data_IF_064534758507
#
_entry.id   IF_064534758507
#
_cell.length_a   1.000
_cell.length_b   1.000
_cell.length_c   1.000
_cell.angle_alpha   90.00
_cell.angle_beta   90.00
_cell.angle_gamma   90.00
#
_symmetry.space_group_name_H-M   'P 1'
#
loop_
_entity.id
_entity.type
_entity.pdbx_description
1 polymer ?
#
# COMPACT_ATOMS: atom_id res chain seq x y z
N UNK A 1 -58.52 38.95 -16.35
CA UNK A 1 -57.14 38.62 -16.26
C UNK A 1 -57.16 37.12 -15.08
N UNK A 2 -57.53 35.98 -15.40
CA UNK A 2 -57.09 34.88 -14.31
C UNK A 2 -58.23 33.17 -14.66
N UNK A 3 -57.86 33.24 -15.40
CA UNK A 3 -58.82 31.93 -16.21
C UNK A 3 -57.93 31.44 -17.30
N UNK A 4 -57.03 32.23 -17.78
CA UNK A 4 -56.68 32.08 -18.97
C UNK A 4 -55.25 30.83 -19.24
N UNK A 5 -54.68 30.91 -17.37
CA UNK A 5 -52.75 30.33 -17.50
C UNK A 5 -53.18 28.69 -16.78
N UNK A 6 -54.30 28.06 -16.35
CA UNK A 6 -54.11 27.05 -15.96
C UNK A 6 -54.51 25.88 -17.12
N UNK A 7 -54.57 25.90 -17.93
CA UNK A 7 -54.88 25.06 -19.37
C UNK A 7 -54.05 24.92 -20.17
N UNK A 8 -53.05 25.29 -20.17
CA UNK A 8 -51.20 25.51 -20.89
C UNK A 8 -50.66 24.36 -20.33
N UNK A 9 -50.33 24.66 -19.00
CA UNK A 9 -49.85 23.48 -18.29
C UNK A 9 -49.96 22.26 -17.70
N UNK A 10 -51.51 21.64 -18.17
CA UNK A 10 -52.19 20.45 -17.97
C UNK A 10 -52.04 19.66 -19.45
N UNK A 11 -51.34 20.09 -20.35
CA UNK A 11 -51.23 19.54 -21.67
C UNK A 11 -49.56 19.51 -22.43
N UNK A 12 -48.54 20.04 -21.38
CA UNK A 12 -47.28 19.52 -21.67
C UNK A 12 -46.77 18.71 -20.59
N UNK A 13 -47.68 17.87 -20.04
CA UNK A 13 -47.08 16.91 -18.97
C UNK A 13 -47.78 15.24 -19.81
N UNK A 14 -48.29 15.50 -21.14
CA UNK A 14 -49.04 14.13 -21.86
C UNK A 14 -47.90 13.63 -22.48
N UNK A 15 -46.92 13.94 -22.74
CA UNK A 15 -45.62 13.05 -23.39
C UNK A 15 -44.23 12.71 -23.15
N UNK A 16 -44.03 12.69 -21.39
CA UNK A 16 -43.04 11.57 -20.84
C UNK A 16 -42.94 10.24 -22.10
N UNK A 17 -42.16 9.90 -23.09
CA UNK A 17 -41.94 8.60 -23.57
C UNK A 17 -41.98 7.34 -22.23
N UNK A 18 -42.81 6.71 -22.31
CA UNK A 18 -42.53 5.61 -21.27
C UNK A 18 -41.58 4.95 -21.87
N UNK A 19 -39.95 5.68 -21.69
CA UNK A 19 -38.71 4.65 -22.10
C UNK A 19 -39.05 3.17 -21.02
N UNK A 20 -39.60 2.08 -22.01
CA UNK A 20 -39.42 0.79 -21.74
C UNK A 20 -38.22 0.90 -21.37
N UNK A 21 -37.82 0.29 -19.36
CA UNK A 21 -36.90 0.09 -19.37
C UNK A 21 -35.83 -1.14 -20.45
N UNK A 22 -35.30 -0.58 -21.19
CA UNK A 22 -34.07 -1.25 -21.75
C UNK A 22 -33.53 -1.87 -20.93
N UNK A 23 -33.49 -3.57 -20.73
CA UNK A 23 -32.44 -4.01 -20.42
C UNK A 23 -31.00 -3.94 -20.99
N UNK A 24 -30.23 -2.64 -20.59
CA UNK A 24 -29.04 -3.00 -21.11
C UNK A 24 -28.58 -4.24 -21.54
N UNK A 25 -28.23 -4.52 -22.35
CA UNK A 25 -27.67 -6.30 -22.78
C UNK A 25 -26.24 -6.27 -22.87
N UNK A 26 -25.88 -5.03 -21.71
CA UNK A 26 -23.75 -5.05 -21.56
C UNK A 26 -23.69 -5.61 -19.97
N UNK A 27 -24.39 -6.69 -19.93
CA UNK A 27 -23.52 -7.59 -19.10
C UNK A 27 -21.93 -7.77 -19.05
N UNK A 28 -21.19 -7.28 -20.50
CA UNK A 28 -20.09 -7.67 -20.44
C UNK A 28 -18.74 -6.66 -19.80
N UNK A 29 -19.62 -5.12 -19.27
CA UNK A 29 -18.48 -4.36 -18.41
C UNK A 29 -19.40 -4.50 -17.13
N UNK A 30 -19.59 -4.83 -16.09
CA UNK A 30 -20.07 -4.87 -15.10
C UNK A 30 -19.21 -5.55 -14.00
N UNK A 31 -18.57 -4.61 -12.97
CA UNK A 31 -17.90 -4.73 -11.78
C UNK A 31 -18.21 -5.90 -11.12
N UNK A 32 -17.89 -6.72 -10.55
CA UNK A 32 -18.04 -7.68 -9.26
C UNK A 32 -18.82 -6.49 -8.23
N UNK A 33 -20.89 -6.64 -8.38
CA UNK A 33 -21.48 -6.07 -7.96
C UNK A 33 -21.05 -4.11 -7.83
N UNK A 34 -21.80 -4.12 -8.66
CA UNK A 34 -21.74 -2.96 -9.74
C UNK A 34 -23.14 -2.57 -9.10
N UNK A 35 -23.17 -1.39 -8.32
CA UNK A 35 -24.38 -0.81 -7.65
C UNK A 35 -25.72 -0.64 -8.32
N UNK A 36 -26.72 -1.28 -7.44
CA UNK A 36 -27.98 -0.95 -8.37
C UNK A 36 -28.37 0.62 -8.18
N UNK A 37 -27.74 1.33 -7.52
CA UNK A 37 -27.90 2.82 -7.53
C UNK A 37 -26.53 3.51 -7.54
N UNK A 38 -26.31 3.97 -9.18
CA UNK A 38 -25.29 4.92 -9.26
C UNK A 38 -24.83 6.65 -8.42
N UNK A 39 -25.16 6.66 -7.41
CA UNK A 39 -25.95 8.23 -7.01
C UNK A 39 -24.32 8.47 -6.62
N UNK A 40 -23.32 9.06 -7.35
CA UNK A 40 -22.46 10.02 -7.04
C UNK A 40 -22.58 10.27 -5.66
N UNK A 41 -23.68 10.57 -5.00
CA UNK A 41 -23.47 11.17 -3.42
C UNK A 41 -23.74 9.97 -2.30
N UNK A 42 -23.23 9.87 -1.79
CA UNK A 42 -23.35 8.85 -0.68
C UNK A 42 -23.16 9.46 0.73
N UNK A 43 -24.62 9.55 1.67
CA UNK A 43 -24.18 10.45 2.88
C UNK A 43 -23.82 9.63 4.19
N UNK A 44 -22.81 10.09 4.87
CA UNK A 44 -22.60 9.29 6.19
C UNK A 44 -23.90 8.64 6.92
N UNK A 45 -25.02 8.75 6.62
CA UNK A 45 -26.17 7.79 7.12
C UNK A 45 -25.93 6.50 6.59
N UNK A 46 -25.96 6.60 5.06
CA UNK A 46 -26.27 5.84 3.85
C UNK A 46 -24.59 4.82 4.18
N UNK A 47 -23.52 5.49 4.17
CA UNK A 47 -22.81 4.41 4.23
C UNK A 47 -22.28 4.14 5.60
N UNK A 48 -22.69 4.53 6.98
CA UNK A 48 -22.35 3.84 7.59
C UNK A 48 -24.11 2.44 7.86
N UNK A 49 -24.86 2.54 7.39
CA UNK A 49 -25.86 1.47 7.26
C UNK A 49 -25.13 0.15 6.40
N UNK A 50 -24.07 0.56 5.13
CA UNK A 50 -23.67 -0.08 4.37
C UNK A 50 -22.30 -0.89 5.15
N UNK A 51 -21.78 -0.16 5.78
CA UNK A 51 -20.23 -0.43 5.90
C UNK A 51 -20.67 -1.72 6.95
N UNK A 52 -21.24 -1.35 8.22
CA UNK A 52 -21.97 -2.24 9.36
C UNK A 52 -22.78 -3.49 8.49
N UNK A 53 -23.52 -3.45 7.59
CA UNK A 53 -23.70 -4.36 6.65
C UNK A 53 -23.04 -5.25 6.16
N UNK A 54 -21.30 -4.72 5.57
CA UNK A 54 -20.80 -5.66 4.76
C UNK A 54 -20.04 -6.22 6.51
N UNK A 55 -19.70 -5.87 7.52
CA UNK A 55 -19.14 -6.22 8.48
C UNK A 55 -19.52 -7.80 9.13
N UNK A 56 -21.06 -7.02 8.61
CA UNK A 56 -22.23 -8.39 9.62
C UNK A 56 -22.50 -9.22 8.35
N UNK A 57 -22.23 -9.43 7.05
CA UNK A 57 -22.28 -10.32 5.88
C UNK A 57 -20.90 -11.32 5.57
N UNK A 58 -19.96 -10.40 5.84
CA UNK A 58 -18.27 -10.89 5.85
C UNK A 58 -17.62 -10.82 6.46
N UNK A 59 -17.69 -11.24 7.52
CA UNK A 59 -16.88 -11.31 8.66
C UNK A 59 -15.55 -12.20 9.23
N UNK A 60 -15.68 -12.99 7.85
CA UNK A 60 -14.22 -13.34 7.53
C UNK A 60 -13.41 -12.90 6.84
N UNK A 61 -13.75 -11.46 5.78
CA UNK A 61 -12.95 -10.71 5.52
C UNK A 61 -13.06 -9.40 5.81
N UNK A 62 -14.08 -8.94 6.91
CA UNK A 62 -14.03 -7.68 7.07
C UNK A 62 -14.33 -7.32 8.10
N UNK A 63 -13.08 -6.12 8.80
CA UNK A 63 -13.43 -6.21 10.26
C UNK A 63 -13.71 -4.57 10.49
N UNK A 64 -14.63 -3.67 10.59
CA UNK A 64 -15.05 -2.29 10.61
C UNK A 64 -14.55 -1.74 11.94
N UNK A 65 -13.95 -1.00 12.25
CA UNK A 65 -13.50 0.30 12.97
C UNK A 65 -13.52 1.17 12.92
N UNK A 66 -14.24 2.07 14.28
CA UNK A 66 -14.84 3.18 14.77
C UNK A 66 -13.11 4.25 15.20
N UNK A 67 -13.05 5.03 14.72
CA UNK A 67 -11.18 4.85 14.78
C UNK A 67 -11.45 6.50 15.43
N UNK A 68 -12.67 7.53 15.29
CA UNK A 68 -12.73 8.58 16.29
C UNK A 68 -13.81 8.65 15.35
N UNK A 69 -14.07 10.25 15.72
CA UNK A 69 -15.56 10.96 15.49
C UNK A 69 -14.97 12.60 15.07
N UNK A 70 -16.10 12.81 13.78
CA UNK A 70 -16.03 13.72 13.49
C UNK A 70 -16.53 14.92 14.29
N UNK A 71 -16.38 16.48 14.28
CA UNK A 71 -16.47 17.95 15.38
C UNK A 71 -18.14 17.70 15.24
N UNK A 72 -19.24 17.00 14.85
CA UNK A 72 -20.63 17.22 14.97
C UNK A 72 -20.75 15.72 15.34
N UNK A 73 -19.53 14.60 15.76
CA UNK A 73 -19.91 13.35 16.93
C UNK A 73 -20.32 12.37 15.49
N UNK A 74 -20.12 12.23 14.30
CA UNK A 74 -20.05 11.37 13.75
C UNK A 74 -18.99 10.11 13.61
N UNK A 75 -19.54 8.92 13.80
CA UNK A 75 -18.25 7.80 13.53
C UNK A 75 -17.45 7.92 12.41
N UNK A 76 -16.16 7.77 11.88
CA UNK A 76 -15.16 7.75 11.20
C UNK A 76 -14.76 6.22 10.98
N UNK A 77 -15.52 5.83 9.85
CA UNK A 77 -15.54 4.06 9.78
C UNK A 77 -14.08 4.25 8.55
N UNK A 78 -13.27 3.27 8.93
CA UNK A 78 -12.44 2.42 8.77
C UNK A 78 -12.72 0.72 8.61
N UNK A 79 -12.90 0.40 7.00
CA UNK A 79 -13.25 -0.84 6.34
C UNK A 79 -11.91 -1.35 6.66
N UNK A 80 -11.71 -2.29 7.51
CA UNK A 80 -10.55 -3.33 7.12
C UNK A 80 -10.80 -4.71 6.08
N UNK A 81 -10.07 -4.62 5.32
CA UNK A 81 -9.85 -6.24 4.69
C UNK A 81 -9.09 -6.53 5.01
N UNK A 82 -9.02 -8.11 4.59
CA UNK A 82 -8.03 -9.39 4.40
C UNK A 82 -8.64 -10.76 4.87
N UNK A 83 -7.91 -11.58 4.31
CA UNK A 83 -8.43 -13.04 4.90
C UNK A 83 -8.04 -12.66 6.63
N UNK A 84 -8.93 -12.84 7.44
CA UNK A 84 -8.97 -12.96 8.72
C UNK A 84 -8.53 -14.50 9.24
N UNK A 85 -8.68 -15.50 8.54
CA UNK A 85 -8.29 -17.02 8.75
C UNK A 85 -6.73 -17.08 9.12
N UNK A 86 -6.52 -16.72 8.67
CA UNK A 86 -4.92 -16.44 8.68
C UNK A 86 -3.97 -15.20 8.89
N UNK A 87 -2.79 -15.43 9.99
CA UNK A 87 -2.63 -14.06 10.04
C UNK A 87 -1.16 -13.62 9.21
N UNK A 88 -0.39 -14.47 8.52
CA UNK A 88 0.62 -14.51 7.51
C UNK A 88 0.23 -15.23 6.30
N UNK A 89 1.08 -14.50 5.31
CA UNK A 89 1.24 -15.05 3.92
C UNK A 89 1.27 -16.39 3.75
N UNK A 90 0.94 -17.42 2.45
CA UNK A 90 1.51 -18.70 2.54
C UNK A 90 2.78 -19.16 2.58
N UNK A 91 3.87 -18.09 2.50
CA UNK A 91 5.18 -17.99 2.78
C UNK A 91 5.61 -18.01 4.44
N UNK A 92 4.78 -18.02 4.82
CA UNK A 92 4.79 -17.27 6.31
C UNK A 92 5.62 -16.03 6.87
N UNK A 93 5.57 -15.14 6.21
CA UNK A 93 5.74 -13.49 5.87
C UNK A 93 4.31 -13.09 6.58
N UNK A 94 4.98 -11.87 7.14
CA UNK A 94 3.63 -10.98 7.40
C UNK A 94 2.88 -10.11 6.34
N UNK A 95 2.04 -9.81 6.31
CA UNK A 95 0.98 -9.37 5.33
C UNK A 95 1.65 -8.22 4.82
N UNK A 96 1.36 -7.69 3.20
CA UNK A 96 1.56 -6.07 3.48
C UNK A 96 0.41 -5.05 3.81
N UNK A 97 0.68 -3.63 4.58
CA UNK A 97 -0.36 -3.16 4.93
C UNK A 97 -0.94 -1.96 3.60
N UNK A 98 -1.80 -1.71 3.25
CA UNK A 98 -2.25 -0.77 2.07
C UNK A 98 -3.00 0.38 2.92
N UNK A 99 -3.27 1.42 3.14
CA UNK A 99 -3.56 2.65 3.87
C UNK A 99 -4.95 3.56 2.24
N UNK A 100 -5.77 3.94 2.40
CA UNK A 100 -6.79 4.19 1.67
C UNK A 100 -7.45 5.21 2.22
N UNK A 101 -7.58 6.49 2.46
CA UNK A 101 -8.38 7.25 2.37
C UNK A 101 -9.27 8.11 1.23
N UNK A 102 -10.56 8.58 1.62
CA UNK A 102 -10.89 9.48 0.79
C UNK A 102 -12.40 10.92 1.49
N UNK A 103 -12.89 11.43 1.14
CA UNK A 103 -13.29 12.42 1.46
C UNK A 103 -12.85 13.46 2.61
N UNK A 104 -11.50 13.65 2.62
CA UNK A 104 -11.01 14.50 2.95
C UNK A 104 -11.74 16.21 2.53
N UNK A 105 -12.30 16.84 1.53
CA UNK A 105 -13.44 17.65 1.49
C UNK A 105 -14.61 16.61 1.01
N UNK A 106 -15.44 17.73 1.88
CA UNK A 106 -16.82 17.16 2.15
C UNK A 106 -17.74 17.13 0.62
N UNK A 107 -17.31 17.89 -0.74
CA UNK A 107 -17.77 17.97 -1.61
C UNK A 107 -17.06 17.16 -2.59
N UNK A 108 -16.31 16.47 -2.58
CA UNK A 108 -15.26 15.75 -3.45
C UNK A 108 -16.23 14.49 -3.56
N UNK A 109 -17.36 14.29 -3.76
CA UNK A 109 -17.78 13.32 -4.17
C UNK A 109 -17.03 11.85 -5.03
N UNK A 110 -16.57 11.98 -5.89
CA UNK A 110 -16.11 11.23 -6.39
C UNK A 110 -14.72 10.57 -5.68
N UNK A 111 -14.09 11.85 -5.33
CA UNK A 111 -13.08 11.25 -4.46
C UNK A 111 -13.58 10.23 -3.11
N UNK A 112 -14.76 10.06 -2.45
CA UNK A 112 -15.09 9.47 -1.54
C UNK A 112 -15.73 8.11 -2.17
N UNK A 113 -16.29 8.12 -3.37
CA UNK A 113 -16.42 6.92 -4.18
C UNK A 113 -15.70 6.09 -4.62
N UNK A 114 -14.72 6.56 -4.82
CA UNK A 114 -13.56 5.38 -5.53
C UNK A 114 -12.81 4.73 -4.12
N UNK A 115 -12.91 5.36 -2.74
CA UNK A 115 -12.28 4.81 -1.92
C UNK A 115 -13.41 3.33 -1.16
N UNK A 116 -14.44 4.18 -1.34
CA UNK A 116 -15.74 2.73 -1.01
C UNK A 116 -15.92 1.84 -2.14
N UNK A 117 -15.85 2.45 -3.42
CA UNK A 117 -15.49 1.22 -4.65
C UNK A 117 -14.37 0.31 -4.26
N UNK A 118 -13.49 0.97 -4.13
CA UNK A 118 -12.02 0.36 -3.85
C UNK A 118 -12.62 -0.79 -2.47
N UNK A 119 -13.40 -0.60 -1.71
CA UNK A 119 -13.60 -1.19 -0.76
C UNK A 119 -14.79 -2.68 -1.04
N UNK A 120 -15.61 -2.32 -1.45
CA UNK A 120 -16.56 -3.05 -2.07
C UNK A 120 -16.74 -3.80 -2.99
N UNK A 121 -15.23 -3.88 -3.94
CA UNK A 121 -14.69 -4.39 -5.56
C UNK A 121 -13.81 -5.85 -4.45
N UNK A 122 -13.20 -5.35 -3.59
CA UNK A 122 -12.85 -6.59 -2.62
C UNK A 122 -13.60 -7.81 -2.09
N UNK A 123 -14.55 -6.73 -1.56
CA UNK A 123 -15.48 -7.93 -1.01
C UNK A 123 -16.30 -8.65 -1.38
N UNK A 124 -16.81 -7.75 -2.81
CA UNK A 124 -17.75 -8.70 -3.57
C UNK A 124 -17.01 -9.71 -4.80
N UNK A 125 -15.40 -9.72 -4.71
CA UNK A 125 -14.79 -9.96 -5.36
C UNK A 125 -14.39 -11.31 -4.94
N UNK A 126 -14.20 -11.24 -3.71
CA UNK A 126 -13.80 -12.44 -2.91
C UNK A 126 -15.34 -13.13 -2.71
N UNK A 127 -16.64 -12.76 -2.32
CA UNK A 127 -17.80 -13.68 -2.53
C UNK A 127 -17.89 -14.29 -3.56
N UNK A 128 -17.81 -13.93 -5.16
CA UNK A 128 -17.37 -13.86 -6.20
C UNK A 128 -16.18 -15.31 -6.81
N UNK A 129 -15.30 -15.34 -6.06
CA UNK A 129 -14.84 -16.17 -5.99
C UNK A 129 -13.55 -15.80 -7.20
N UNK A 130 -13.14 -14.50 -7.31
CA UNK A 130 -12.46 -13.41 -7.80
C UNK A 130 -10.74 -13.60 -7.84
N UNK A 131 -9.91 -14.23 -8.28
CA UNK A 131 -8.60 -14.89 -7.73
C UNK A 131 -8.25 -13.39 -7.47
N UNK A 132 -7.78 -12.60 -8.41
CA UNK A 132 -7.34 -11.21 -8.13
C UNK A 132 -7.85 -11.16 -6.39
N UNK A 133 -8.89 -10.75 -6.40
CA UNK A 133 -9.41 -10.31 -4.61
C UNK A 133 -9.29 -11.20 -3.99
N UNK A 134 -9.16 -12.70 -4.04
CA UNK A 134 -8.41 -13.47 -3.01
C UNK A 134 -7.14 -13.60 -2.84
N UNK A 135 -6.08 -13.07 -3.71
CA UNK A 135 -4.59 -13.22 -3.73
C UNK A 135 -4.35 -12.09 -3.45
N UNK A 136 -5.38 -10.97 -3.30
CA UNK A 136 -4.99 -9.53 -2.44
C UNK A 136 -5.41 -9.41 -0.94
N UNK A 137 -6.23 -10.58 -0.82
CA UNK A 137 -6.64 -10.36 0.79
C UNK A 137 -5.96 -11.57 1.34
N UNK A 138 -5.59 -12.45 0.59
CA UNK A 138 -4.55 -13.51 1.66
C UNK A 138 -3.09 -12.75 1.34
N UNK A 139 -2.70 -11.95 1.20
CA UNK A 139 -1.22 -11.48 0.71
C UNK A 139 -0.77 -9.87 1.88
N UNK A 140 -2.26 -9.35 1.57
CA UNK A 140 -2.69 -7.76 2.04
C UNK A 140 -3.96 -7.50 3.06
N UNK A 141 -3.41 -6.46 4.17
CA UNK A 141 -4.64 -5.72 4.67
C UNK A 141 -4.52 -4.49 4.44
N UNK A 142 -5.81 -4.28 4.02
CA UNK A 142 -6.17 -3.42 3.12
C UNK A 142 -7.54 -2.25 4.23
N UNK A 143 -6.87 -1.18 4.64
CA UNK A 143 -7.51 -0.15 5.39
C UNK A 143 -8.01 1.00 4.82
N UNK A 144 -9.27 1.18 4.75
CA UNK A 144 -10.01 2.02 4.07
C UNK A 144 -10.61 3.25 4.56
N UNK A 145 -10.32 3.86 4.97
CA UNK A 145 -11.37 5.01 5.31
C UNK A 145 -12.21 6.01 4.69
N UNK A 146 -13.10 5.69 4.54
CA UNK A 146 -13.75 6.02 3.24
C UNK A 146 -14.21 7.25 3.00
N UNK A 147 -14.70 7.84 4.61
CA UNK A 147 -15.22 9.67 4.32
C UNK A 147 -14.55 10.40 5.91
N UNK A 148 -13.53 11.26 5.38
CA UNK A 148 -13.14 11.51 6.47
C UNK A 148 -13.65 12.77 7.12
N UNK A 149 -14.60 13.60 6.35
CA UNK A 149 -15.25 14.59 6.25
C UNK A 149 -16.73 14.53 6.00
N UNK A 150 -17.29 13.64 7.34
CA UNK A 150 -18.76 13.07 7.04
C UNK A 150 -19.68 14.54 7.75
N UNK A 151 -19.01 15.90 7.88
CA UNK A 151 -19.71 16.99 8.37
C UNK A 151 -19.85 17.93 7.06
N UNK A 152 -18.30 18.24 6.62
CA UNK A 152 -18.53 19.01 5.45
C UNK A 152 -19.23 18.14 4.28
N UNK A 153 -19.40 17.07 4.29
CA UNK A 153 -19.95 15.72 3.39
C UNK A 153 -21.59 16.43 3.22
N UNK A 154 -22.26 15.88 4.28
CA UNK A 154 -24.05 16.26 4.88
C UNK A 154 -24.28 17.33 4.22
N UNK A 155 -23.11 18.60 4.26
CA UNK A 155 -23.59 19.88 3.79
C UNK A 155 -23.05 20.20 2.59
N UNK A 156 -22.60 19.59 2.10
CA UNK A 156 -21.79 19.86 0.79
C UNK A 156 -21.14 21.26 0.68
N UNK A 157 -19.72 20.82 1.29
CA UNK A 157 -18.55 21.84 1.49
C UNK A 157 -17.46 21.54 1.51
N UNK A 158 -16.56 21.71 1.01
CA UNK A 158 -14.94 21.41 1.16
C UNK A 158 -14.91 21.30 2.49
N UNK A 159 -14.77 22.75 2.79
CA UNK A 159 -13.64 22.31 4.10
C UNK A 159 -14.67 21.13 5.20
N UNK A 160 -14.61 21.43 6.67
CA UNK A 160 -15.10 20.75 7.56
C UNK A 160 -16.01 21.93 8.71
N UNK A 161 -16.51 21.52 8.98
CA UNK A 161 -17.70 22.44 10.24
C UNK A 161 -17.22 23.24 10.77
N UNK A 162 -15.79 23.84 10.79
CA UNK A 162 -14.96 24.38 11.54
C UNK A 162 -14.45 25.55 10.36
N UNK A 163 -14.46 25.20 9.17
CA UNK A 163 -14.20 26.01 7.59
C UNK A 163 -12.67 26.00 7.65
N UNK A 164 -12.12 24.46 7.83
CA UNK A 164 -10.77 24.36 8.15
C UNK A 164 -10.94 23.34 6.56
N UNK A 165 -9.46 23.93 6.00
CA UNK A 165 -9.09 22.74 4.60
C UNK A 165 -8.23 21.91 5.37
N UNK A 166 -9.00 20.11 5.95
CA UNK A 166 -8.18 18.51 6.07
C UNK A 166 -7.15 18.78 5.35
N UNK A 167 -7.24 18.33 4.55
CA UNK A 167 -5.88 18.19 3.78
C UNK A 167 -4.91 20.21 3.52
N UNK A 168 -4.94 21.03 4.72
CA UNK A 168 -3.90 21.85 5.20
C UNK A 168 -3.29 21.48 6.77
N UNK A 169 -4.02 20.78 7.29
CA UNK A 169 -4.17 20.68 8.44
C UNK A 169 -2.90 19.28 9.44
N UNK A 170 -2.31 18.80 8.06
CA UNK A 170 -1.47 17.55 8.97
C UNK A 170 0.09 18.19 9.29
N UNK A 171 0.70 17.83 10.19
CA UNK A 171 1.99 18.30 10.72
C UNK A 171 3.04 17.54 9.83
N UNK A 172 3.16 18.13 8.05
CA UNK A 172 4.46 18.10 7.77
C UNK A 172 4.83 19.48 6.94
N UNK A 173 5.47 20.22 7.83
CA UNK A 173 5.62 21.75 7.43
C UNK A 173 4.52 22.48 7.22
N UNK A 174 3.57 22.10 8.29
CA UNK A 174 2.36 22.94 8.56
C UNK A 174 2.21 24.71 8.49
N UNK A 175 1.55 25.18 7.45
CA UNK A 175 1.37 26.46 7.35
C UNK A 175 3.14 27.02 6.99
N UNK A 176 3.77 26.76 6.63
CA UNK A 176 4.71 27.07 5.20
C UNK A 176 4.75 27.74 4.40
N UNK A 177 3.64 27.27 3.71
CA UNK A 177 3.52 27.42 2.67
C UNK A 177 2.29 28.92 2.48
N UNK A 178 1.74 28.99 0.94
CA UNK A 178 0.71 30.15 1.15
C UNK A 178 -0.49 29.29 1.21
N UNK A 179 -1.26 29.10 2.56
CA UNK A 179 -2.40 28.13 2.54
C UNK A 179 -3.77 29.09 2.39
N UNK A 180 -5.10 28.69 2.09
CA UNK A 180 -6.35 28.83 2.32
C UNK A 180 -6.78 28.85 3.71
N UNK A 181 -6.61 28.02 4.72
CA UNK A 181 -7.31 27.56 5.60
C UNK A 181 -6.70 26.36 6.41
N UNK A 182 -5.60 26.25 7.30
CA UNK A 182 -5.01 25.17 7.45
C UNK A 182 -5.43 25.10 9.01
N UNK A 183 -6.04 25.33 9.65
CA UNK A 183 -6.68 25.60 11.33
C UNK A 183 -6.06 26.26 11.67
N UNK A 184 -5.86 26.11 13.52
CA UNK A 184 -5.41 26.45 14.60
C UNK A 184 -3.95 25.92 14.82
N UNK A 185 -3.50 24.91 14.74
CA UNK A 185 -2.81 23.96 14.58
C UNK A 185 -2.62 23.00 13.93
N UNK A 186 -1.12 21.92 13.34
CA UNK A 186 -1.99 21.05 13.10
C UNK A 186 -2.36 20.00 13.58
N UNK A 187 -3.20 19.19 13.00
CA UNK A 187 -4.25 18.07 13.78
C UNK A 187 -5.04 18.72 14.58
N UNK A 188 -5.61 20.26 14.45
CA UNK A 188 -6.63 21.06 15.41
C UNK A 188 -7.90 20.52 15.17
N UNK A 189 -8.21 20.03 14.01
CA UNK A 189 -9.50 19.48 13.66
C UNK A 189 -9.50 17.61 14.00
N UNK A 190 -10.58 17.28 14.88
CA UNK A 190 -11.18 16.11 15.55
C UNK A 190 -10.78 14.84 13.92
N UNK A 191 -11.02 15.15 12.87
CA UNK A 191 -11.08 14.38 11.63
C UNK A 191 -9.62 13.99 11.52
N UNK A 192 -8.61 14.91 11.13
CA UNK A 192 -7.23 14.61 10.89
C UNK A 192 -6.49 14.60 12.27
N UNK A 193 -6.83 15.03 13.47
CA UNK A 193 -6.08 13.91 14.41
C UNK A 193 -6.40 12.82 14.56
N UNK A 194 -7.67 11.81 14.02
CA UNK A 194 -7.83 10.68 14.58
C UNK A 194 -7.11 9.94 13.38
N UNK A 195 -7.40 10.67 12.27
CA UNK A 195 -6.63 9.91 10.82
C UNK A 195 -5.07 10.04 11.20
N UNK A 196 -4.80 10.75 11.68
CA UNK A 196 -3.08 11.02 12.49
C UNK A 196 -2.82 9.66 13.11
N UNK A 197 -3.97 10.12 14.26
CA UNK A 197 -3.54 8.70 15.61
C UNK A 197 -3.87 7.09 14.79
N UNK A 198 -4.71 7.04 13.89
CA UNK A 198 -4.93 5.59 13.42
C UNK A 198 -3.62 5.23 12.45
N UNK A 199 -3.11 6.80 11.85
CA UNK A 199 -1.96 6.19 10.94
C UNK A 199 -0.54 5.79 11.50
N UNK A 200 -0.65 6.13 12.88
CA UNK A 200 0.87 6.29 13.92
C UNK A 200 0.50 4.94 15.05
N UNK A 201 -0.63 4.78 15.12
CA UNK A 201 -1.05 3.44 15.64
C UNK A 201 -1.68 1.74 15.59
N UNK A 202 -2.08 2.09 13.88
CA UNK A 202 -2.93 0.75 13.61
C UNK A 202 -2.13 0.58 12.37
N UNK A 203 -1.51 1.61 11.52
CA UNK A 203 -0.70 1.42 10.27
C UNK A 203 0.69 2.24 10.05
N UNK A 204 1.41 2.14 11.03
CA UNK A 204 2.47 2.74 11.25
C UNK A 204 3.65 2.73 10.20
N UNK A 205 3.54 1.04 9.85
CA UNK A 205 4.52 0.53 8.73
C UNK A 205 3.84 0.29 7.07
N UNK A 206 2.36 1.37 6.68
CA UNK A 206 2.36 1.04 5.59
C UNK A 206 2.71 1.18 4.78
N UNK A 207 2.84 0.19 3.55
CA UNK A 207 3.85 -0.45 2.25
C UNK A 207 2.91 0.71 1.26
N UNK A 208 1.87 1.02 1.43
CA UNK A 208 1.34 2.35 0.54
C UNK A 208 0.28 3.36 1.20
N UNK A 209 0.29 4.55 1.03
CA UNK A 209 -0.89 4.95 0.88
C UNK A 209 -1.37 5.98 -0.28
N UNK A 210 -2.71 5.71 -0.20
CA UNK A 210 -3.30 6.42 -1.39
C UNK A 210 -4.83 7.26 -0.51
N UNK A 211 -4.63 9.04 -0.87
CA UNK A 211 -5.77 9.65 -0.42
C UNK A 211 -6.49 10.08 -1.66
N UNK A 212 -7.53 10.08 -1.85
CA UNK A 212 -8.83 10.32 -2.59
C UNK A 212 -9.68 11.41 -2.70
N UNK A 213 -9.17 12.41 -3.96
CA UNK A 213 -10.09 13.46 -4.01
C UNK A 213 -10.34 13.80 -5.18
N UNK A 214 -11.20 14.98 -5.55
CA UNK A 214 -11.74 15.24 -7.24
C UNK A 214 -12.03 17.20 -7.47
N UNK A 215 -11.79 17.49 -8.71
CA UNK A 215 -11.29 18.68 -8.79
C UNK A 215 -10.44 18.78 -9.90
N UNK A 216 -9.38 18.02 -10.62
CA UNK A 216 -8.73 17.90 -11.57
C UNK A 216 -8.37 16.41 -12.18
N UNK A 217 -8.24 15.79 -13.01
CA UNK A 217 -8.21 14.42 -13.52
C UNK A 217 -6.65 14.55 -13.68
N UNK A 218 -5.75 13.88 -12.22
CA UNK A 218 -4.28 14.09 -12.28
C UNK A 218 -3.96 12.69 -11.18
N UNK A 219 -3.28 11.94 -11.11
CA UNK A 219 -2.56 11.35 -9.68
C UNK A 219 -1.40 11.96 -9.48
N UNK A 220 -0.83 12.36 -8.22
CA UNK A 220 0.16 13.34 -7.71
C UNK A 220 1.12 12.47 -6.59
N UNK A 221 1.93 12.46 -6.50
CA UNK A 221 3.11 11.79 -5.62
C UNK A 221 3.89 13.04 -4.86
N UNK A 222 4.38 13.14 -3.58
CA UNK A 222 5.01 13.81 -3.14
C UNK A 222 6.02 14.48 -3.54
N UNK A 223 6.55 15.88 -3.83
CA UNK A 223 6.20 16.73 -2.53
C UNK A 223 5.43 17.92 -3.35
N UNK A 224 4.06 18.05 -2.20
CA UNK A 224 3.46 19.26 -2.88
C UNK A 224 4.07 20.19 -2.16
N UNK A 225 5.00 20.37 -1.06
CA UNK A 225 5.85 21.40 -0.59
C UNK A 225 6.91 22.38 -1.63
N UNK A 226 7.49 21.13 -2.66
CA UNK A 226 9.01 21.38 -2.94
C UNK A 226 8.73 20.90 -4.50
N UNK A 227 9.14 21.56 -5.61
CA UNK A 227 9.11 21.36 -6.87
C UNK A 227 10.38 20.23 -7.33
N UNK A 228 11.20 19.92 -6.24
CA UNK A 228 11.96 18.34 -6.33
C UNK A 228 11.51 17.96 -6.46
N UNK A 229 11.95 16.47 -6.99
CA UNK A 229 11.57 15.53 -6.82
C UNK A 229 12.12 14.70 -5.59
N UNK A 230 11.31 13.77 -5.09
CA UNK A 230 11.45 12.80 -3.71
C UNK A 230 12.54 11.63 -3.68
N UNK A 231 13.29 11.65 -2.79
CA UNK A 231 14.43 10.99 -3.00
C UNK A 231 14.41 9.54 -3.76
N UNK A 232 12.98 8.78 -3.49
CA UNK A 232 12.78 7.48 -3.97
C UNK A 232 11.90 7.97 -5.40
N UNK A 233 12.50 9.14 -6.45
CA UNK A 233 11.79 9.42 -7.26
C UNK A 233 11.84 8.04 -8.24
N UNK A 234 13.03 7.23 -8.52
CA UNK A 234 12.60 6.02 -9.13
C UNK A 234 11.57 5.44 -9.16
N UNK A 235 11.39 5.23 -7.61
CA UNK A 235 9.62 4.17 -7.59
C UNK A 235 8.92 4.83 -7.85
N UNK A 236 8.38 6.18 -7.97
CA UNK A 236 7.22 6.60 -8.61
C UNK A 236 7.18 7.27 -10.09
N UNK A 237 8.42 7.19 -10.81
CA UNK A 237 8.62 7.08 -12.38
C UNK A 237 8.97 5.89 -12.65
N UNK A 238 8.76 4.58 -12.17
CA UNK A 238 8.53 3.61 -12.82
C UNK A 238 7.24 3.20 -12.62
N UNK A 239 6.21 3.65 -11.29
CA UNK A 239 4.99 3.35 -11.39
C UNK A 239 4.30 4.04 -12.35
N UNK A 240 4.78 5.56 -12.76
CA UNK A 240 4.44 5.97 -13.70
C UNK A 240 4.02 5.42 -15.23
N UNK A 241 4.91 5.37 -15.57
CA UNK A 241 5.56 4.52 -16.79
C UNK A 241 5.09 3.33 -16.81
N UNK A 242 4.58 2.60 -16.01
CA UNK A 242 4.03 0.87 -16.01
C UNK A 242 2.53 1.16 -16.13
N UNK A 243 1.75 2.29 -15.48
CA UNK A 243 0.91 2.75 -15.35
C UNK A 243 0.50 3.29 -16.85
N UNK A 244 1.23 4.54 -17.22
CA UNK A 244 1.05 4.93 -18.77
C UNK A 244 1.07 3.99 -20.18
N UNK A 245 2.21 3.23 -19.71
CA UNK A 245 2.32 2.29 -20.88
C UNK A 245 0.88 1.43 -20.91
N UNK A 246 0.41 0.80 -19.72
CA UNK A 246 -0.19 -0.40 -19.86
C UNK A 246 -1.71 -0.52 -19.26
N UNK A 247 -2.11 0.73 -18.76
CA UNK A 247 -3.26 0.58 -17.62
C UNK A 247 -3.82 1.79 -17.81
N UNK A 248 -3.49 3.32 -17.73
CA UNK A 248 -4.22 4.73 -17.88
C UNK A 248 -3.72 5.98 -18.67
N UNK A 249 -4.00 6.54 -19.43
CA UNK A 249 -3.63 8.01 -19.68
C UNK A 249 -3.19 9.18 -18.86
N UNK A 250 -3.28 8.74 -17.46
CA UNK A 250 -3.82 9.39 -16.30
C UNK A 250 -2.37 10.11 -16.22
N UNK A 251 -2.25 11.14 -15.75
CA UNK A 251 -0.84 12.92 -15.42
C UNK A 251 -1.05 11.80 -14.25
N UNK A 252 0.73 11.60 -13.87
CA UNK A 252 1.11 10.88 -12.97
C UNK A 252 2.47 12.17 -12.74
N UNK A 253 2.47 12.98 -11.43
CA UNK A 253 3.60 14.15 -11.49
C UNK A 253 4.00 14.65 -9.97
N UNK A 254 4.83 14.87 -9.13
CA UNK A 254 5.11 15.65 -8.19
C UNK A 254 4.07 16.79 -8.15
N UNK A 255 3.40 16.85 -6.71
CA UNK A 255 2.13 17.70 -6.73
C UNK A 255 2.32 19.13 -7.04
N UNK A 256 3.87 19.43 -6.82
CA UNK A 256 3.94 21.08 -6.79
C UNK A 256 3.48 21.47 -7.90
N UNK A 257 4.71 20.70 -9.20
CA UNK A 257 4.37 20.74 -10.32
C UNK A 257 3.92 20.50 -10.99
N UNK A 258 2.44 19.55 -11.08
CA UNK A 258 1.24 19.24 -11.41
C UNK A 258 0.34 20.48 -11.27
N UNK A 259 0.54 20.64 -9.52
CA UNK A 259 -0.64 22.09 -9.43
C UNK A 259 0.19 23.06 -8.91
N UNK A 260 0.23 22.91 -7.83
CA UNK A 260 0.61 24.45 -6.97
C UNK A 260 1.23 24.33 -5.66
N UNK A 261 2.52 24.90 -5.53
CA UNK A 261 2.68 24.69 -3.69
C UNK A 261 2.18 24.86 -2.14
N UNK A 262 1.89 23.38 -2.33
CA UNK A 262 1.00 23.00 -1.06
C UNK A 262 1.69 22.45 0.25
N UNK A 263 1.21 22.68 1.54
CA UNK A 263 2.00 22.24 2.59
C UNK A 263 0.86 21.89 3.64
N UNK A 264 1.03 20.95 4.78
CA UNK A 264 0.23 20.29 5.55
C UNK A 264 -0.91 19.50 5.04
N UNK A 265 -0.25 19.06 3.87
CA UNK A 265 -1.31 17.49 3.31
C UNK A 265 -1.02 16.27 4.00
N UNK A 266 -2.15 15.81 3.99
CA UNK A 266 -1.79 13.91 4.19
C UNK A 266 -1.13 13.29 3.25
N UNK A 267 -0.86 13.41 2.24
CA UNK A 267 -0.16 13.08 0.91
C UNK A 267 1.92 13.19 1.34
N UNK A 268 1.81 14.51 1.88
CA UNK A 268 3.19 14.76 1.79
C UNK A 268 3.39 14.35 3.27
N UNK A 269 2.78 14.41 4.67
CA UNK A 269 2.83 13.69 5.61
C UNK A 269 2.97 12.33 5.87
N UNK A 270 2.18 11.48 4.79
CA UNK A 270 2.54 10.08 4.48
C UNK A 270 3.84 9.50 4.47
N UNK A 271 4.08 10.64 3.40
CA UNK A 271 5.89 10.38 3.04
C UNK A 271 6.85 10.72 3.55
N UNK A 272 6.56 12.04 4.08
CA UNK A 272 7.59 13.29 4.45
C UNK A 272 7.85 12.46 6.05
N UNK A 273 6.87 12.16 6.92
CA UNK A 273 7.26 11.69 8.31
C UNK A 273 6.46 10.29 8.58
N UNK A 274 5.85 9.66 7.75
CA UNK A 274 5.07 7.96 8.07
C UNK A 274 5.99 7.36 6.92
N UNK A 275 6.85 7.95 5.98
CA UNK A 275 7.63 6.36 5.53
C UNK A 275 7.05 6.34 4.06
N UNK A 276 5.93 6.17 4.09
CA UNK A 276 4.93 5.92 2.89
C UNK A 276 5.05 6.31 1.07
N UNK A 277 5.14 5.50 0.48
CA UNK A 277 5.13 5.64 -1.02
C UNK A 277 3.65 6.22 -1.12
N UNK A 278 3.28 7.49 -1.36
CA UNK A 278 2.10 7.91 -1.22
C UNK A 278 1.45 8.84 -3.11
N UNK A 279 0.21 8.24 -2.82
CA UNK A 279 -0.46 8.96 -4.22
C UNK A 279 -1.57 9.84 -3.78
N UNK A 280 -1.98 10.70 -4.37
CA UNK A 280 -3.40 11.38 -4.07
C UNK A 280 -3.96 11.23 -5.67
N UNK A 281 -5.27 10.43 -5.44
CA UNK A 281 -5.64 10.38 -6.98
C UNK A 281 -6.77 12.12 -7.04
N UNK A 282 -6.82 12.39 -8.29
CA UNK A 282 -7.66 13.80 -8.08
C UNK A 282 -8.65 13.04 -9.47
N UNK A 283 -9.65 12.61 -9.44
CA UNK A 283 -10.29 11.89 -10.31
C UNK A 283 -11.06 11.72 -11.20
N UNK A 284 -11.27 13.35 -11.38
CA UNK A 284 -12.46 14.20 -12.04
C UNK A 284 -11.83 15.33 -12.22
N UNK A 285 -12.30 16.16 -13.66
CA UNK A 285 -12.89 17.64 -13.31
C UNK A 285 -13.77 18.37 -12.89
N UNK A 286 -15.05 17.73 -12.84
CA UNK A 286 -16.21 17.80 -12.44
C UNK A 286 -16.32 17.33 -10.88
N UNK A 287 -16.43 18.50 -9.94
CA UNK A 287 -16.99 18.47 -8.69
C UNK A 287 -18.63 18.42 -8.62
N UNK A 288 -19.33 17.23 -9.10
CA UNK A 288 -20.63 17.24 -9.44
C UNK A 288 -21.58 18.04 -9.82
N UNK A 289 -22.25 17.83 -10.52
CA UNK A 289 -23.46 18.84 -11.37
C UNK A 289 -24.51 18.00 -10.53
N UNK A 290 -25.66 18.79 -9.97
CA UNK A 290 -26.97 18.37 -9.56
C UNK A 290 -27.53 17.96 -11.12
N UNK A 291 -28.21 16.36 -11.22
CA UNK A 291 -28.99 15.98 -12.04
C UNK A 291 -27.77 15.57 -12.86
N UNK A 292 -26.44 15.46 -12.94
CA UNK A 292 -25.77 14.16 -13.60
C UNK A 292 -26.25 12.93 -13.18
N UNK A 293 -26.59 11.88 -13.93
CA UNK A 293 -26.80 10.50 -13.71
C UNK A 293 -25.56 9.83 -14.72
N UNK A 294 -24.31 9.52 -14.53
CA UNK A 294 -23.84 8.81 -14.97
C UNK A 294 -23.18 7.63 -13.86
N UNK A 295 -22.65 6.74 -14.91
CA UNK A 295 -22.23 5.44 -14.49
C UNK A 295 -21.17 5.66 -13.40
N UNK A 296 -20.76 5.32 -12.22
CA UNK A 296 -19.89 5.36 -11.01
C UNK A 296 -18.22 4.38 -11.71
N UNK A 297 -18.75 3.32 -12.48
CA UNK A 297 -17.90 2.01 -12.83
C UNK A 297 -17.35 2.85 -14.36
N UNK A 298 -18.06 3.83 -15.17
CA UNK A 298 -17.50 4.79 -16.55
C UNK A 298 -16.72 5.77 -15.76
N UNK A 299 -17.19 6.55 -14.81
CA UNK A 299 -16.42 7.30 -14.86
C UNK A 299 -14.61 7.47 -13.97
N UNK A 300 -14.89 6.23 -13.14
CA UNK A 300 -13.77 5.83 -11.98
C UNK A 300 -13.39 4.95 -12.68
N UNK A 301 -13.51 4.45 -13.75
CA UNK A 301 -13.01 3.48 -14.67
C UNK A 301 -11.60 3.18 -14.57
N UNK A 302 -10.60 3.68 -14.82
CA UNK A 302 -9.42 4.21 -14.81
C UNK A 302 -8.55 4.32 -14.18
N UNK A 303 -9.52 5.33 -12.76
CA UNK A 303 -8.68 5.42 -11.79
C UNK A 303 -8.88 3.99 -10.91
N UNK A 304 -9.71 3.27 -10.49
CA UNK A 304 -10.06 2.09 -10.71
C UNK A 304 -9.15 1.02 -10.37
N UNK A 305 -8.80 0.96 -11.80
CA UNK A 305 -7.78 -0.05 -12.54
C UNK A 305 -6.16 0.27 -12.21
N UNK A 306 -6.17 1.44 -12.09
CA UNK A 306 -4.86 1.95 -11.63
C UNK A 306 -4.87 1.75 -10.08
N UNK A 307 -5.79 1.81 -9.15
CA UNK A 307 -6.16 1.43 -8.05
C UNK A 307 -5.69 -0.04 -7.28
N UNK A 308 -6.11 -0.60 -8.39
CA UNK A 308 -5.99 -2.24 -7.99
C UNK A 308 -4.82 -2.60 -8.73
N UNK A 309 -4.11 -1.79 -9.47
CA UNK A 309 -2.19 -2.19 -10.12
C UNK A 309 -1.53 -2.14 -8.96
N UNK A 310 -2.21 -0.69 -8.25
CA UNK A 310 -1.09 -0.13 -7.29
C UNK A 310 -1.51 -1.19 -5.99
N UNK A 311 -2.43 -2.00 -5.64
CA UNK A 311 -2.70 -2.59 -4.61
C UNK A 311 -2.18 -4.42 -4.95
N UNK A 312 -2.28 -4.56 -6.53
CA UNK A 312 -1.65 -5.82 -6.24
C UNK A 312 -0.22 -5.77 -6.21
N UNK A 313 0.43 -4.71 -6.65
CA UNK A 313 1.72 -4.68 -6.62
C UNK A 313 2.74 -4.37 -5.44
N UNK A 314 1.92 -4.21 -4.40
CA UNK A 314 2.27 -3.41 -3.14
C UNK A 314 3.04 -3.62 -2.66
N UNK A 315 3.67 -5.35 -3.02
CA UNK A 315 4.95 -6.10 -2.33
C UNK A 315 6.46 -5.31 -3.15
N UNK A 316 6.12 -4.82 -4.05
CA UNK A 316 7.18 -4.00 -4.94
C UNK A 316 7.81 -2.77 -4.62
N UNK A 317 6.61 -2.00 -3.54
CA UNK A 317 6.56 -0.41 -3.62
C UNK A 317 8.20 -0.21 -2.20
N UNK A 318 8.70 -1.22 -2.27
CA UNK A 318 10.11 -0.80 -1.26
C UNK A 318 11.05 -1.79 -2.09
N UNK A 319 12.20 -1.30 -0.75
CA UNK A 319 13.99 -2.24 -0.92
C UNK A 319 13.39 -4.21 -0.56
N UNK A 320 13.79 -5.02 -1.29
CA UNK A 320 13.23 -6.60 -1.35
C UNK A 320 14.86 -7.03 -1.72
N UNK A 321 15.53 -7.11 -0.69
CA UNK A 321 17.00 -7.61 -0.91
C UNK A 321 17.48 -8.76 -0.91
N UNK A 322 17.77 -9.35 -2.02
CA UNK A 322 17.95 -10.88 -1.54
C UNK A 322 19.32 -11.36 -2.22
N UNK A 323 19.76 -11.90 -1.30
CA UNK A 323 21.44 -12.28 -1.10
C UNK A 323 21.60 -13.56 -2.56
N UNK A 324 22.23 -13.87 -3.47
CA UNK A 324 22.58 -14.77 -4.63
C UNK A 324 23.87 -15.49 -3.57
N UNK A 325 24.84 -15.10 -3.53
CA UNK A 325 25.95 -15.30 -3.06
C UNK A 325 26.95 -14.46 -2.01
N UNK A 326 27.74 -15.15 -1.25
CA UNK A 326 28.03 -14.50 -0.09
C UNK A 326 29.56 -15.37 0.00
N UNK A 327 30.74 -14.87 -0.32
CA UNK A 327 31.68 -15.79 -0.71
C UNK A 327 33.22 -15.62 0.63
N UNK A 328 33.17 -15.33 1.46
CA UNK A 328 34.23 -15.11 2.14
C UNK A 328 35.52 -15.85 2.39
N UNK A 329 37.00 -14.70 1.98
CA UNK A 329 38.11 -14.67 1.64
C UNK A 329 39.20 -14.18 2.63
N UNK A 330 40.09 -14.79 3.12
CA UNK A 330 40.60 -13.76 4.22
C UNK A 330 40.03 -12.39 5.11
N UNK A 331 40.26 -11.48 4.24
CA UNK A 331 40.13 -9.83 4.89
C UNK A 331 38.90 -9.16 4.08
N UNK A 332 38.76 -10.06 2.73
CA UNK A 332 37.17 -9.79 2.08
C UNK A 332 36.02 -10.47 2.08
N UNK A 333 35.13 -10.18 1.46
CA UNK A 333 33.91 -10.71 1.48
C UNK A 333 33.06 -10.12 0.17
N UNK A 334 33.05 -11.17 -0.31
CA UNK A 334 31.96 -10.61 -1.95
C UNK A 334 30.95 -11.29 -1.90
N UNK A 335 29.59 -9.96 -2.03
CA UNK A 335 28.31 -10.67 -1.58
C UNK A 335 27.71 -9.90 -3.02
N UNK A 336 26.90 -10.91 -4.05
CA UNK A 336 25.79 -10.60 -4.43
C UNK A 336 24.36 -10.31 -4.25
N UNK A 337 23.90 -9.27 -4.16
CA UNK A 337 22.86 -8.66 -4.05
C UNK A 337 21.83 -8.39 -4.49
N UNK A 338 20.43 -9.04 -5.45
CA UNK A 338 19.33 -8.56 -5.86
C UNK A 338 18.44 -8.06 -5.07
N UNK A 339 18.19 -6.27 -5.65
CA UNK A 339 17.11 -6.07 -5.33
C UNK A 339 16.11 -6.37 -5.95
N UNK A 340 14.56 -7.19 -5.53
CA UNK A 340 13.24 -7.28 -6.25
C UNK A 340 12.31 -6.12 -6.32
N UNK A 341 12.44 -5.40 -5.27
CA UNK A 341 12.39 -3.84 -4.93
C UNK A 341 12.09 -3.18 -6.10
N UNK A 342 10.96 -2.25 -5.89
CA UNK A 342 11.56 -0.85 -7.18
C UNK A 342 11.61 -0.26 -5.98
N UNK A 343 11.92 0.52 -5.11
CA UNK A 343 12.72 1.28 -4.05
C UNK A 343 14.15 0.91 -4.09
N UNK A 344 15.14 1.80 -3.92
CA UNK A 344 16.51 1.69 -3.82
C UNK A 344 16.92 1.46 -1.99
N UNK A 345 17.95 1.04 -1.75
CA UNK A 345 18.38 1.05 -0.47
C UNK A 345 19.71 1.94 -0.35
N UNK A 346 19.92 2.71 0.28
CA UNK A 346 21.50 3.42 0.28
C UNK A 346 22.00 3.33 1.39
N UNK A 347 21.33 3.20 2.19
CA UNK A 347 22.70 2.53 3.83
C UNK A 347 22.41 1.25 4.02
N UNK A 348 22.57 0.01 3.73
CA UNK A 348 22.55 -0.85 3.36
C UNK A 348 23.88 -1.78 4.07
N UNK A 349 23.68 -2.48 5.12
CA UNK A 349 24.55 -3.28 5.96
C UNK A 349 24.34 -4.71 6.02
N UNK A 350 25.72 -5.52 5.81
CA UNK A 350 26.07 -6.83 5.85
C UNK A 350 26.40 -7.17 7.75
N UNK A 351 25.64 -8.03 7.87
CA UNK A 351 26.01 -7.93 9.45
C UNK A 351 25.99 -9.51 9.98
N UNK A 352 26.82 -10.12 10.80
CA UNK A 352 27.04 -11.55 11.63
C UNK A 352 26.43 -11.23 12.90
N UNK A 353 25.60 -11.70 13.03
CA UNK A 353 24.88 -12.22 14.77
C UNK A 353 25.13 -12.89 15.86
N UNK A 354 24.77 -12.96 16.87
CA UNK A 354 24.81 -14.01 17.51
C UNK A 354 23.26 -14.23 17.99
N UNK A 355 23.24 -15.88 18.57
CA UNK A 355 21.97 -15.97 18.99
C UNK A 355 21.10 -15.06 19.15
N UNK A 356 21.47 -14.14 19.89
CA UNK A 356 20.98 -12.77 20.39
C UNK A 356 19.84 -11.40 19.54
N UNK A 357 20.96 -11.81 18.47
CA UNK A 357 20.60 -10.88 17.63
C UNK A 357 21.63 -9.40 17.84
N UNK A 358 22.66 -9.75 18.49
CA UNK A 358 23.37 -8.36 18.67
C UNK A 358 25.12 -9.20 17.74
N UNK A 359 24.84 -7.39 17.12
CA UNK A 359 25.82 -7.38 15.79
C UNK A 359 27.19 -8.14 16.11
N UNK A 360 27.81 -9.22 15.85
CA UNK A 360 29.01 -9.39 16.60
C UNK A 360 30.00 -8.61 15.16
N UNK A 361 29.76 -8.31 14.31
CA UNK A 361 30.41 -7.77 13.21
C UNK A 361 29.47 -6.84 12.10
N UNK A 362 29.92 -5.74 11.75
CA UNK A 362 29.15 -4.95 10.50
C UNK A 362 30.06 -4.57 9.53
N UNK A 363 29.56 -4.61 7.90
CA UNK A 363 29.98 -4.26 6.85
C UNK A 363 30.56 -2.23 6.86
N UNK A 364 30.96 -1.91 6.19
CA UNK A 364 31.19 -0.52 5.99
C UNK A 364 29.07 -0.60 4.76
N UNK A 365 28.67 0.72 5.04
CA UNK A 365 27.55 1.09 4.02
C UNK A 365 27.85 0.71 2.66
N UNK A 366 26.71 0.04 2.19
CA UNK A 366 26.50 -0.14 0.43
C UNK A 366 25.16 0.69 0.48
N UNK A 367 25.05 0.70 -1.13
CA UNK A 367 23.51 0.93 -1.74
C UNK A 367 23.19 -0.26 -2.66
N UNK A 368 21.99 -0.81 -2.65
CA UNK A 368 21.42 -1.27 -3.95
C UNK A 368 20.55 -0.57 -4.42
N UNK A 369 20.56 -0.28 -5.71
CA UNK A 369 19.72 0.24 -6.54
C UNK A 369 18.43 -0.53 -6.75
N UNK A 370 17.26 0.13 -6.83
CA UNK A 370 16.05 -0.45 -7.47
C UNK A 370 16.33 -1.68 -8.84
N UNK A 371 15.30 -2.76 -8.53
CA UNK A 371 15.23 -3.99 -9.78
C UNK A 371 16.69 -4.33 -10.63
N UNK A 372 18.02 -3.71 -9.19
CA UNK A 372 19.37 -4.55 -10.12
C UNK A 372 20.19 -5.47 -9.08
N UNK A 373 20.95 -5.60 -9.54
CA UNK A 373 22.00 -7.22 -8.69
C UNK A 373 22.93 -6.16 -8.90
N UNK A 374 23.77 -5.91 -7.43
CA UNK A 374 24.89 -5.02 -6.71
C UNK A 374 25.98 -6.33 -7.22
N UNK A 375 26.88 -6.52 -6.86
CA UNK A 375 28.35 -7.24 -6.81
C UNK A 375 29.11 -5.85 -5.81
N UNK A 376 29.00 -6.52 -4.30
CA UNK A 376 29.96 -5.61 -3.41
C UNK A 376 31.05 -6.41 -2.69
N UNK A 377 32.17 -5.87 -2.47
CA UNK A 377 33.73 -6.28 -1.89
C UNK A 377 33.33 -5.34 -0.44
N UNK A 378 33.63 -5.91 0.76
CA UNK A 378 33.49 -5.86 1.84
C UNK A 378 34.60 -6.10 2.80
N UNK A 379 35.26 -4.88 3.41
CA UNK A 379 36.59 -5.45 4.39
C UNK A 379 36.58 -5.89 5.64
N UNK A 380 36.63 -7.18 6.14
CA UNK A 380 36.44 -8.42 6.61
C UNK A 380 37.30 -8.36 7.60
N UNK A 381 38.36 -7.56 7.67
CA UNK A 381 39.59 -7.96 9.15
C UNK A 381 39.57 -7.73 10.54
N UNK A 382 38.43 -7.73 10.83
CA UNK A 382 37.50 -7.75 12.31
C UNK A 382 36.40 -9.03 12.23
N UNK A 383 36.04 -9.24 11.01
CA UNK A 383 35.13 -10.67 11.37
C UNK A 383 35.71 -11.93 12.34
N UNK A 384 34.96 -12.33 13.33
CA UNK A 384 35.25 -13.47 14.37
C UNK A 384 34.08 -14.04 13.96
N UNK A 385 34.01 -15.37 13.48
CA UNK A 385 33.01 -16.36 13.29
C UNK A 385 32.78 -17.09 14.67
N UNK A 386 31.87 -17.33 14.71
CA UNK A 386 31.26 -18.33 15.78
C UNK A 386 30.45 -19.85 15.39
N UNK A 387 30.26 -20.55 16.27
CA UNK A 387 29.70 -21.24 15.50
C UNK A 387 28.23 -21.48 15.77
N UNK A 388 27.80 -20.45 16.26
CA UNK A 388 26.04 -20.33 16.41
C UNK A 388 25.44 -18.94 15.75
N UNK A 389 26.42 -18.09 15.60
CA UNK A 389 25.78 -16.99 14.65
C UNK A 389 25.25 -17.23 13.38
N UNK A 390 24.69 -15.72 12.84
CA UNK A 390 24.04 -15.98 12.11
C UNK A 390 24.07 -14.84 11.11
N UNK A 391 24.11 -14.55 9.27
CA UNK A 391 24.60 -13.24 8.67
C UNK A 391 22.60 -13.10 8.36
N UNK A 392 22.80 -11.33 8.73
CA UNK A 392 21.63 -11.07 8.01
C UNK A 392 21.80 -9.52 7.07
N UNK A 393 21.41 -9.08 6.50
CA UNK A 393 21.18 -7.73 5.55
C UNK A 393 20.28 -6.77 6.77
N UNK A 394 21.14 -5.29 7.35
CA UNK A 394 20.30 -4.63 7.87
C UNK A 394 19.83 -3.52 7.05
N UNK A 395 18.91 -2.61 6.66
CA UNK A 395 18.51 -2.15 5.76
C UNK A 395 17.39 -1.04 5.92
N UNK A 396 17.33 0.16 5.34
CA UNK A 396 15.98 0.46 5.25
C UNK A 396 15.63 0.67 4.15
N UNK A 397 13.79 0.43 3.79
CA UNK A 397 13.38 -0.20 2.56
C UNK A 397 12.85 0.17 1.91
N UNK A 398 13.24 1.81 2.34
CA UNK A 398 12.93 2.93 0.76
C UNK A 398 14.31 4.44 1.51
N UNK A 399 14.61 5.57 0.73
CA UNK A 399 15.84 6.32 1.01
C UNK A 399 15.01 7.53 1.39
N UNK A 400 13.92 7.51 1.61
CA UNK A 400 13.33 8.65 2.67
C UNK A 400 13.41 8.09 3.84
N UNK A 401 14.00 9.46 4.62
CA UNK A 401 14.88 9.03 5.83
C UNK A 401 13.44 8.67 6.99
N UNK A 402 12.22 8.91 6.75
CA UNK A 402 10.90 8.41 7.52
C UNK A 402 10.73 6.97 7.03
N UNK A 403 11.64 5.88 6.71
CA UNK A 403 11.25 4.76 6.45
C UNK A 403 11.52 3.88 7.58
N UNK A 404 11.22 3.12 7.36
CA UNK A 404 11.14 1.83 8.37
C UNK A 404 12.73 1.52 8.11
N UNK A 405 13.68 0.49 8.93
CA UNK A 405 14.73 -0.64 8.69
C UNK A 405 13.99 -2.09 9.27
N UNK A 406 14.72 -2.97 8.54
CA UNK A 406 14.32 -4.21 8.72
C UNK A 406 15.78 -5.05 8.69
N UNK A 407 15.64 -5.82 9.39
CA UNK A 407 16.45 -7.12 9.61
C UNK A 407 15.96 -8.05 9.07
N UNK A 408 17.06 -8.61 7.84
CA UNK A 408 16.11 -9.90 6.92
C UNK A 408 17.46 -11.00 7.09
N UNK A 409 17.05 -12.23 7.22
CA UNK A 409 18.29 -12.95 7.94
C UNK A 409 18.84 -13.49 5.98
N UNK A 410 19.91 -14.15 5.89
CA UNK A 410 20.35 -14.88 4.70
C UNK A 410 20.40 -16.11 4.96
N UNK A 411 20.11 -17.11 3.70
CA UNK A 411 19.81 -18.30 3.52
C UNK A 411 20.89 -18.88 3.74
N UNK A 412 21.47 -19.63 4.74
CA UNK A 412 22.86 -20.39 4.73
C UNK A 412 23.21 -20.97 3.73
N UNK A 413 22.33 -21.56 2.77
CA UNK A 413 22.83 -22.61 1.54
C UNK A 413 23.48 -21.60 0.49
N UNK A 414 23.45 -20.09 0.80
CA UNK A 414 23.97 -19.34 -0.36
C UNK A 414 25.43 -18.89 -0.06
N UNK A 415 25.80 -19.50 1.42
CA UNK A 415 27.33 -19.58 1.89
C UNK A 415 28.75 -19.95 1.11
N UNK A 416 29.45 -19.28 0.49
CA UNK A 416 31.13 -20.25 0.17
C UNK A 416 32.05 -19.67 1.11
N UNK A 417 32.38 -20.46 1.98
CA UNK A 417 34.02 -20.31 2.31
C UNK A 417 35.35 -21.00 1.43
N UNK A 418 35.73 -19.38 1.20
CA UNK A 418 37.01 -20.03 0.03
C UNK A 418 38.14 -20.11 1.32
N UNK A 419 38.49 -21.79 1.86
CA UNK A 419 39.56 -21.40 2.88
C UNK A 419 41.00 -21.23 1.32
N UNK A 420 41.53 -20.09 1.52
CA UNK A 420 43.02 -20.38 1.60
C UNK A 420 44.32 -21.09 2.55
N UNK A 421 44.84 -22.54 2.02
CA UNK A 421 45.34 -22.77 2.91
C UNK A 421 46.06 -22.25 4.28
N UNK A 422 46.03 -22.46 5.33
CA UNK A 422 46.32 -23.12 6.55
C UNK A 422 45.09 -22.67 7.84
N UNK A 423 44.19 -23.37 7.89
CA UNK A 423 43.61 -23.79 9.56
C UNK A 423 42.32 -24.59 9.32
N UNK A 424 42.60 -26.27 9.60
CA UNK A 424 41.28 -26.82 10.13
C UNK A 424 39.94 -25.83 11.00
N UNK A 425 39.68 -25.27 10.24
CA UNK A 425 38.66 -24.91 11.13
C UNK A 425 36.80 -25.37 10.66
N UNK A 426 36.48 -27.00 10.75
CA UNK A 426 35.50 -27.35 10.66
C UNK A 426 34.11 -26.59 11.58
N UNK A 427 33.56 -26.21 11.00
CA UNK A 427 32.84 -25.50 11.65
C UNK A 427 31.49 -25.46 10.22
N UNK A 428 30.24 -26.30 10.07
CA UNK A 428 29.00 -25.90 9.07
C UNK A 428 28.51 -27.09 8.31
N UNK A 429 28.67 -27.94 8.93
CA UNK A 429 27.67 -29.04 8.26
C UNK A 429 26.58 -29.38 8.75
N UNK A 430 25.62 -28.88 8.48
CA UNK A 430 24.04 -29.05 9.58
C UNK A 430 23.45 -30.20 8.48
N UNK A 431 23.27 -31.30 9.60
CA UNK A 431 22.50 -32.29 9.46
C UNK A 431 21.68 -32.73 8.53
N UNK A 432 21.36 -31.62 7.37
CA UNK A 432 20.49 -31.99 6.18
C UNK A 432 20.88 -31.63 5.16
N UNK A 433 22.09 -31.99 4.90
CA UNK A 433 22.68 -31.88 3.31
C UNK A 433 22.91 -32.89 2.25
N UNK A 434 21.93 -32.88 1.49
CA UNK A 434 21.56 -34.24 0.75
C UNK A 434 22.56 -34.82 0.29
N UNK A 435 24.17 -34.47 0.31
CA UNK A 435 24.99 -35.38 0.28
C UNK A 435 25.49 -36.26 1.22
N UNK A 436 25.28 -35.88 2.45
CA UNK A 436 25.97 -36.17 3.76
C UNK A 436 24.67 -37.28 4.04
N UNK A 437 23.07 -37.14 3.19
CA UNK A 437 21.83 -38.19 3.68
C UNK A 437 22.27 -39.19 2.55
N UNK A 438 22.74 -38.72 1.62
CA UNK A 438 22.71 -40.30 0.90
C UNK A 438 24.47 -40.61 1.13
N UNK A 439 25.29 -40.33 1.22
CA UNK A 439 26.28 -41.18 2.35
C UNK A 439 25.67 -42.21 3.52
N UNK A 440 25.13 -41.48 4.41
CA UNK A 440 25.01 -41.97 5.19
C UNK A 440 23.36 -43.56 4.86
N UNK A 441 22.91 -42.85 3.84
CA UNK A 441 21.93 -44.06 3.27
C UNK A 441 22.56 -45.14 2.42
N UNK A 442 23.60 -44.51 1.80
CA UNK A 442 24.77 -45.79 1.07
C UNK A 442 25.61 -46.58 2.41
N UNK A 443 26.18 -45.84 3.57
CA UNK A 443 26.96 -46.73 4.30
C UNK A 443 26.37 -47.15 5.36
N UNK A 444 24.92 -47.36 5.30
CA UNK A 444 23.71 -48.33 6.14
C UNK A 444 23.29 -49.40 5.35
N UNK A 445 23.40 -49.30 3.92
CA UNK A 445 22.72 -50.11 3.08
C UNK A 445 24.40 -51.06 2.66
N UNK A 446 25.18 -50.35 3.01
CA UNK A 446 26.55 -51.25 2.31
C UNK A 446 26.97 -52.11 4.21
N UNK A 447 26.59 -51.44 5.46
CA UNK A 447 26.81 -52.54 6.88
C UNK A 447 25.54 -53.82 6.17
N UNK A 448 24.38 -53.28 6.36
CA UNK A 448 23.13 -54.34 5.99
C UNK A 448 23.30 -55.19 5.44
N UNK A 449 24.19 -54.91 4.06
CA UNK A 449 24.27 -55.89 3.04
C UNK A 449 25.55 -57.05 3.56
N UNK A 450 26.26 -56.50 4.34
CA UNK A 450 27.40 -57.21 5.03
C UNK A 450 27.33 -58.45 6.27
N UNK A 451 26.07 -58.13 6.98
CA UNK A 451 25.34 -58.75 7.94
C UNK A 451 24.38 -59.84 7.22
N UNK A 452 24.07 -59.39 5.96
CA UNK A 452 23.51 -61.30 5.00
C UNK A 452 24.14 -61.91 4.97
N UNK A 453 25.34 -61.58 4.68
CA UNK A 453 26.74 -62.83 3.76
C UNK A 453 27.37 -63.71 5.43
N UNK A 454 26.90 -62.89 6.02
CA UNK A 454 27.77 -64.12 7.29
C UNK A 454 26.90 -64.69 8.20
N UNK A 455 25.56 -64.95 7.70
CA UNK A 455 24.72 -65.97 7.83
C UNK A 455 24.56 -67.49 7.02
N UNK A 456 24.71 -67.51 5.63
CA UNK A 456 24.69 -68.48 4.72
C UNK A 456 26.05 -69.59 5.25
#
# INVERSE_FOLDING_TARGET
MRVAIGLVLCLMLASVPVTSAQSDSNEENAWPGDPIDSHVHMTWAALTLEVNGWADDYPEIVDLADVGKSELGKSLWVVRLSDWSVDTKPNGSAKEIVYIDGGHHGNEYLGTALAWLSAKWYINGWAEGNQEAIDVLQNTELHILIMLNPDGNDIDTRWNINQVDLNRNYDHYWNTCPTTQPGSSAFSESETAANSNYMNTVVPDADLYVTMHTGVWIMLYPWGKWPEQPQDWELFHQIREDVNNDISSIPIQNANQGLYPNCGTSRDYGYGVMGYPTFTFETDDEQFVPGSFENLNERLGEEMDVMRYLISNVWYWRARLDVQSLEISDDEISLDVRNHGQASSSNTTLRYVDTGGNALWESNLFTVNATNSSMVTLDAKNLSLTADGSWELYYQIRVVNSSRWVSEPINASVLVMIETESSNFLVGYGLFNPVTLIAGFAAIAAFAQREESDEE
#
